data_IF_067959335988
#
_entry.id   IF_067959335988
#
_cell.length_a   1.000
_cell.length_b   1.000
_cell.length_c   1.000
_cell.angle_alpha   90.00
_cell.angle_beta   90.00
_cell.angle_gamma   90.00
#
_symmetry.space_group_name_H-M   'P 1'
#
loop_
_entity.id
_entity.type
_entity.pdbx_description
1 polymer ?
#
# COMPACT_ATOMS: atom_id res chain seq x y z
N UNK A 1 1.31 10.68 -9.24
CA UNK A 1 1.53 10.62 -7.51
C UNK A 1 2.84 9.69 -7.11
N UNK A 2 3.42 9.90 -6.46
CA UNK A 2 4.79 9.61 -5.60
C UNK A 2 4.74 8.38 -5.18
N UNK A 3 3.91 8.52 -3.89
CA UNK A 3 2.97 7.48 -3.13
C UNK A 3 1.58 7.37 -3.44
N UNK A 4 0.98 5.99 -3.00
CA UNK A 4 -0.21 5.70 -3.04
C UNK A 4 -0.40 5.12 -1.11
N UNK A 5 -1.37 5.65 -0.71
CA UNK A 5 -1.54 5.44 0.60
C UNK A 5 -3.36 4.26 0.48
N UNK A 6 -3.63 3.54 0.23
CA UNK A 6 -4.48 2.76 0.14
C UNK A 6 -5.59 2.02 1.36
N UNK A 7 -6.91 1.94 1.21
CA UNK A 7 -7.52 1.27 2.05
C UNK A 7 -8.28 -0.05 1.70
N UNK A 8 -8.20 -1.05 1.76
CA UNK A 8 -9.16 -2.24 1.37
C UNK A 8 -10.37 -1.96 1.55
N UNK A 9 -10.47 -1.46 3.18
CA UNK A 9 -12.42 -1.51 3.22
C UNK A 9 -12.64 -0.29 2.35
N UNK A 10 -12.64 -0.27 0.92
CA UNK A 10 -13.38 0.73 0.33
C UNK A 10 -15.14 0.57 -0.15
N UNK A 11 -15.68 1.47 -0.46
CA UNK A 11 -17.29 0.98 -0.44
C UNK A 11 -17.50 0.44 -1.84
N UNK A 12 -16.81 0.71 -2.52
CA UNK A 12 -17.69 0.22 -4.03
C UNK A 12 -16.92 -1.15 -5.11
N UNK A 13 -15.58 -0.48 -4.83
CA UNK A 13 -14.52 -1.90 -5.32
C UNK A 13 -13.27 -2.00 -3.85
N UNK A 14 -12.94 -3.60 -3.67
CA UNK A 14 -12.35 -3.62 -2.68
C UNK A 14 -10.60 -2.77 -3.11
N UNK A 15 -10.05 -2.84 -2.07
CA UNK A 15 -8.49 -2.18 -2.24
C UNK A 15 -7.61 -3.00 -2.87
N UNK A 16 -7.75 -4.07 -2.83
CA UNK A 16 -6.51 -5.06 -3.41
C UNK A 16 -7.17 -4.94 -4.92
N UNK A 17 -8.07 -5.12 -5.43
CA UNK A 17 -8.93 -4.82 -7.31
C UNK A 17 -8.13 -3.56 -7.16
N UNK A 18 -8.10 -2.42 -6.44
CA UNK A 18 -7.51 -0.98 -7.19
C UNK A 18 -6.07 -1.15 -7.46
N UNK A 19 -5.51 -1.97 -6.13
CA UNK A 19 -4.04 -2.23 -6.21
C UNK A 19 -3.88 -3.11 -7.86
N UNK A 20 -4.52 -4.89 -7.78
CA UNK A 20 -4.30 -5.15 -9.18
C UNK A 20 -4.56 -4.33 -10.34
N UNK A 21 -5.24 -3.27 -10.31
CA UNK A 21 -5.71 -2.61 -11.32
C UNK A 21 -4.58 -1.70 -11.81
N UNK A 22 -4.25 -0.64 -10.51
CA UNK A 22 -3.09 -0.06 -10.70
C UNK A 22 -2.08 -0.47 -11.21
N UNK A 23 -1.50 -1.60 -10.57
CA UNK A 23 -0.16 -2.44 -11.26
C UNK A 23 -0.13 -2.46 -12.81
N UNK A 24 -1.43 -2.41 -14.06
CA UNK A 24 -1.59 -2.77 -14.61
C UNK A 24 -0.89 -1.89 -15.62
N UNK A 25 -0.78 -0.54 -14.95
CA UNK A 25 -0.86 0.75 -15.78
C UNK A 25 0.52 1.79 -14.91
N UNK A 26 0.54 1.29 -13.65
CA UNK A 26 1.58 2.11 -12.79
C UNK A 26 2.07 1.24 -11.99
N UNK A 27 3.70 1.86 -11.46
CA UNK A 27 4.46 0.82 -10.78
C UNK A 27 4.57 2.41 -9.40
N UNK A 28 3.35 2.95 -9.13
CA UNK A 28 3.91 4.14 -7.64
C UNK A 28 3.52 3.39 -7.00
N UNK A 29 4.46 3.45 -5.47
CA UNK A 29 4.65 2.70 -4.45
C UNK A 29 3.56 2.59 -4.04
N UNK A 30 2.56 1.02 -3.42
CA UNK A 30 1.27 1.83 -2.64
C UNK A 30 1.72 0.89 -1.17
N UNK A 31 1.08 1.31 -0.53
CA UNK A 31 0.97 1.51 1.44
C UNK A 31 -0.63 1.34 1.43
N UNK A 32 -0.65 -0.43 1.75
CA UNK A 32 -2.34 -0.17 2.16
C UNK A 32 -1.91 -0.14 3.74
N UNK A 33 -3.30 0.46 3.89
CA UNK A 33 -3.88 1.54 5.53
C UNK A 33 -4.79 1.00 5.43
N UNK A 34 -5.31 -0.73 6.68
CA UNK A 34 -6.27 -0.63 6.48
C UNK A 34 -6.85 -1.54 7.94
N UNK A 35 -7.93 -1.92 8.32
CA UNK A 35 -8.41 -2.45 9.32
C UNK A 35 -8.32 -4.43 9.16
N UNK A 36 -7.92 -4.83 8.09
CA UNK A 36 -7.44 -5.98 7.71
C UNK A 36 -6.28 -6.22 7.98
N UNK A 37 -6.39 -6.98 8.98
CA UNK A 37 -4.87 -7.84 9.84
C UNK A 37 -4.66 -8.80 9.94
N UNK A 38 -5.57 -9.81 9.30
CA UNK A 38 -5.27 -11.29 8.82
C UNK A 38 -4.21 -11.88 8.19
N UNK A 39 -2.85 -12.38 8.18
CA UNK A 39 -1.83 -13.12 7.67
C UNK A 39 -2.42 -12.78 6.13
N UNK A 40 -3.47 -13.49 6.10
CA UNK A 40 -3.67 -14.17 4.31
C UNK A 40 -3.90 -12.80 3.82
N UNK A 41 -4.72 -11.75 4.04
CA UNK A 41 -4.57 -10.35 3.90
C UNK A 41 -3.36 -9.64 3.72
N UNK A 42 -2.37 -10.26 4.25
CA UNK A 42 -1.02 -9.07 4.09
C UNK A 42 -0.48 -9.86 2.81
N UNK A 43 -0.54 -10.92 3.15
CA UNK A 43 0.26 -12.19 2.00
C UNK A 43 -0.18 -11.65 0.87
N UNK A 44 -1.60 -11.89 0.72
CA UNK A 44 -2.31 -11.28 -0.79
C UNK A 44 -1.90 -9.85 -1.24
N UNK A 45 -1.93 -8.76 0.30
CA UNK A 45 -1.54 -7.54 -0.37
C UNK A 45 -0.02 -7.29 -1.11
N UNK A 46 0.73 -7.91 -0.42
CA UNK A 46 2.04 -7.93 -1.62
C UNK A 46 2.08 -8.79 -2.27
N UNK A 47 1.64 -10.01 -2.62
CA UNK A 47 1.66 -10.67 -3.78
C UNK A 47 0.31 -9.80 -4.81
N UNK A 48 -0.61 -8.86 -4.83
CA UNK A 48 -1.03 -8.14 -5.87
C UNK A 48 0.21 -6.42 -5.85
N UNK A 49 1.23 -6.60 -6.08
CA UNK A 49 2.18 -5.87 -5.90
C UNK A 49 2.20 -4.50 -5.04
N UNK A 50 1.81 -4.51 -3.94
CA UNK A 50 1.84 -3.50 -2.78
C UNK A 50 3.35 -3.39 -2.06
N UNK A 51 4.13 -2.62 -1.50
CA UNK A 51 5.10 -2.15 -1.22
C UNK A 51 5.39 -2.33 0.49
N UNK A 52 4.21 -1.58 0.47
CA UNK A 52 4.08 -2.06 2.68
C UNK A 52 2.26 -2.21 2.68
N UNK A 53 2.53 -2.83 3.96
CA UNK A 53 1.05 -2.78 4.41
C UNK A 53 1.31 -2.69 6.17
N UNK A 54 0.60 -1.86 6.55
CA UNK A 54 0.11 -1.41 8.00
C UNK A 54 -1.22 -1.53 8.06
N UNK A 55 -1.66 -2.50 9.69
CA UNK A 55 -2.74 -1.75 10.07
C UNK A 55 -2.94 -0.60 10.94
N UNK A 56 -4.59 -0.84 10.95
CA UNK A 56 -5.38 -0.04 11.96
C UNK A 56 -5.38 -0.91 13.05
N UNK A 57 -5.47 -0.01 14.43
CA UNK A 57 -4.85 1.79 14.66
C UNK A 57 -3.04 1.34 14.49
N UNK A 58 -2.66 2.49 13.77
CA UNK A 58 -1.29 2.91 13.33
C UNK A 58 -1.13 4.10 14.13
N UNK A 59 0.31 4.64 14.06
CA UNK A 59 1.12 5.39 14.59
C UNK A 59 0.95 7.31 13.25
N UNK A 60 0.37 7.79 13.13
CA UNK A 60 0.73 8.80 12.28
C UNK A 60 2.70 8.84 11.87
N UNK A 61 3.37 8.94 12.67
CA UNK A 61 4.94 9.17 12.77
C UNK A 61 5.51 7.81 12.04
N UNK A 62 4.63 6.33 12.25
CA UNK A 62 5.06 5.34 11.47
C UNK A 62 4.62 5.24 10.01
N UNK A 63 3.31 5.62 9.71
CA UNK A 63 3.20 5.90 8.41
C UNK A 63 4.19 6.86 7.68
N UNK A 64 4.39 8.22 8.33
CA UNK A 64 5.37 9.00 7.70
C UNK A 64 6.71 8.43 7.30
N UNK A 65 7.13 7.73 8.29
CA UNK A 65 8.61 6.81 8.10
C UNK A 65 8.62 5.91 7.51
N UNK A 66 7.24 4.99 7.16
CA UNK A 66 6.69 4.27 5.86
C UNK A 66 7.09 4.75 4.69
N UNK A 67 6.10 5.78 4.21
CA UNK A 67 6.11 6.89 3.20
C UNK A 67 7.76 7.32 2.71
N UNK A 68 7.93 8.02 3.63
CA UNK A 68 9.68 8.27 3.30
C UNK A 68 10.53 7.25 2.87
N UNK A 69 10.56 6.29 3.11
CA UNK A 69 11.20 4.90 2.63
C UNK A 69 10.95 4.61 1.78
N UNK A 70 9.67 4.63 1.28
CA UNK A 70 9.14 4.47 -0.34
C UNK A 70 10.02 5.38 -1.25
N UNK A 71 9.30 6.62 -0.73
CA UNK A 71 9.83 7.82 -1.77
C UNK A 71 11.51 8.27 -1.89
N UNK A 72 12.31 7.89 -1.05
CA UNK A 72 13.33 7.31 -1.12
C UNK A 72 14.18 6.18 -2.05
N UNK A 73 13.89 4.94 -1.73
CA UNK A 73 14.03 4.09 -2.86
C UNK A 73 13.79 4.45 -4.55
N UNK A 74 12.54 4.86 -4.13
CA UNK A 74 12.39 5.38 -6.26
C UNK A 74 13.13 6.15 -6.58
N UNK A 75 13.87 7.43 -5.54
CA UNK A 75 14.44 8.21 -6.43
C UNK A 75 16.05 7.55 -6.57
N UNK A 76 16.36 6.90 -6.03
CA UNK A 76 17.42 5.81 -5.84
C UNK A 76 17.96 5.09 -7.15
N UNK A 77 16.73 4.61 -7.55
CA UNK A 77 16.45 3.26 -8.53
C UNK A 77 16.20 4.34 -10.05
N UNK A 78 15.96 5.73 -10.18
CA UNK A 78 15.99 6.43 -11.80
C UNK A 78 17.69 7.14 -11.94
#
# INVERSE_FOLDING_TARGET
>A
ADVVVLDVGLPDINGFEVCRTLRGFSDVPVIFLTARNDEIDRVLGFELGADDYMAKPFSPRELVARVRARLRRRHAAA
#
